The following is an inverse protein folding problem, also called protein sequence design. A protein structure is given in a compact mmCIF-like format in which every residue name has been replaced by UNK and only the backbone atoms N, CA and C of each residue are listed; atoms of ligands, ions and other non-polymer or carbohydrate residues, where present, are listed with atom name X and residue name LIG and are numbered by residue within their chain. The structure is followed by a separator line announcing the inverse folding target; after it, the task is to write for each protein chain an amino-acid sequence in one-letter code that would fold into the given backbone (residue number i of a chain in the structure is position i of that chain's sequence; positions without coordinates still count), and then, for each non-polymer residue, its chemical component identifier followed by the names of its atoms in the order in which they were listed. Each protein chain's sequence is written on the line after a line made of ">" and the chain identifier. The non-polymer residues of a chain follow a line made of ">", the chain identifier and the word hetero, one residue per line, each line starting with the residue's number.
data_IF_987283343906
#
_entry.id   IF_987283343906
#
_cell.length_a   1.000
_cell.length_b   1.000
_cell.length_c   1.000
_cell.angle_alpha   90.00
_cell.angle_beta   90.00
_cell.angle_gamma   90.00
#
_symmetry.space_group_name_H-M   'P 1'
#
loop_
_entity.id
_entity.type
_entity.pdbx_description
1 polymer ?
#
# COMPACT_ATOMS: atom_id res chain seq x y z
N UNK A 1 28.44 -5.78 10.51
CA UNK A 1 27.91 -4.66 10.23
C UNK A 1 26.72 -5.17 10.68
N UNK A 2 25.72 -3.54 11.17
CA UNK A 2 24.39 -4.02 11.22
C UNK A 2 23.72 -3.46 10.23
N UNK A 3 22.99 -4.37 9.62
CA UNK A 3 22.61 -3.66 8.44
C UNK A 3 21.44 -2.56 8.63
N UNK A 4 21.54 -1.94 8.23
CA UNK A 4 20.31 -0.72 8.81
C UNK A 4 19.46 -1.13 7.86
N UNK A 5 18.07 -1.93 8.46
CA UNK A 5 16.89 -2.53 7.64
C UNK A 5 16.63 -0.61 7.16
N UNK A 6 16.57 -1.56 5.31
CA UNK A 6 15.94 -0.05 4.54
C UNK A 6 14.28 -0.53 4.91
N UNK A 7 13.68 0.40 5.06
CA UNK A 7 11.83 1.11 5.54
C UNK A 7 11.11 1.75 4.22
N UNK A 8 10.53 0.68 3.64
CA UNK A 8 9.44 1.10 2.47
C UNK A 8 8.13 1.46 2.81
N UNK A 9 7.72 2.71 2.71
CA UNK A 9 6.52 2.99 2.93
C UNK A 9 5.44 3.46 1.67
N UNK A 10 4.60 2.72 1.57
CA UNK A 10 3.30 2.64 0.87
C UNK A 10 1.85 3.07 1.50
N UNK A 11 0.99 3.66 0.92
CA UNK A 11 -0.50 3.55 1.70
C UNK A 11 -1.90 2.50 0.71
N UNK A 12 -2.58 2.74 1.65
CA UNK A 12 -3.45 1.58 1.30
C UNK A 12 -4.97 2.23 1.27
N UNK A 13 -5.85 1.90 0.16
CA UNK A 13 -7.45 2.79 0.35
C UNK A 13 -8.27 1.30 1.40
N UNK A 14 -8.59 1.77 1.88
CA UNK A 14 -9.83 1.22 2.42
C UNK A 14 -11.61 2.03 3.02
N UNK A 15 -12.34 0.76 2.23
CA UNK A 15 -13.69 1.36 2.25
C UNK A 15 -14.15 0.29 3.33
N UNK A 16 -14.82 0.81 4.20
CA UNK A 16 -15.37 0.10 5.12
C UNK A 16 -14.37 -0.84 5.75
N UNK A 17 -14.63 -2.26 5.31
CA UNK A 17 -14.12 -3.19 5.43
C UNK A 17 -13.04 -3.65 4.08
N UNK A 18 -13.21 -3.22 3.34
CA UNK A 18 -12.79 -4.09 2.10
C UNK A 18 -11.57 -2.88 1.79
N UNK A 19 -10.32 -3.43 1.37
CA UNK A 19 -9.34 -2.25 0.59
C UNK A 19 -9.41 -2.78 -1.02
N UNK A 20 -9.20 -1.37 -1.19
CA UNK A 20 -8.73 -1.43 -3.33
C UNK A 20 -7.67 -2.18 -3.30
N UNK A 21 -8.23 -3.02 -4.66
CA UNK A 21 -7.32 -4.15 -4.97
C UNK A 21 -7.40 -3.69 -6.80
N UNK A 22 -6.66 -4.09 -7.11
CA UNK A 22 -5.60 -3.95 -8.52
C UNK A 22 -6.37 -2.37 -9.18
N UNK A 23 -5.88 -1.99 -9.59
CA UNK A 23 -5.64 -0.47 -10.59
C UNK A 23 -4.91 -0.48 -11.59
N UNK A 24 -6.16 -0.68 -12.86
CA UNK A 24 -6.13 0.03 -13.55
C UNK A 24 -7.35 0.98 -14.91
N UNK A 25 -8.72 -0.14 -14.26
CA UNK A 25 -9.60 0.51 -14.90
C UNK A 25 -11.06 0.35 -14.00
N UNK A 26 -11.02 -0.80 -13.09
CA UNK A 26 -11.89 -1.34 -12.36
C UNK A 26 -11.73 -1.25 -10.79
N UNK A 27 -11.92 -0.76 -9.47
CA UNK A 27 -11.56 -0.80 -8.97
C UNK A 27 -12.37 -2.22 -8.29
N UNK A 28 -11.84 -3.78 -8.03
CA UNK A 28 -11.55 -4.66 -7.21
C UNK A 28 -11.68 -4.06 -5.49
N UNK A 29 -12.07 -4.45 -4.99
CA UNK A 29 -12.00 -4.59 -3.06
C UNK A 29 -12.00 -6.07 -3.23
N UNK A 30 -11.04 -6.14 -2.06
CA UNK A 30 -10.83 -7.46 -1.35
C UNK A 30 -10.65 -7.21 -0.06
N UNK A 31 -10.83 -8.33 0.81
CA UNK A 31 -10.70 -8.45 2.15
C UNK A 31 -9.68 -8.57 2.99
N UNK A 32 -8.42 -8.89 1.97
CA UNK A 32 -7.39 -9.13 2.52
C UNK A 32 -6.37 -8.30 2.13
N UNK A 33 -5.06 -7.51 2.86
CA UNK A 33 -4.38 -6.16 3.04
C UNK A 33 -2.92 -6.75 1.94
N UNK A 34 -3.08 -8.04 1.86
CA UNK A 34 -2.00 -8.64 1.02
C UNK A 34 -2.32 -8.17 -0.75
N UNK A 35 -3.32 -8.47 -1.33
CA UNK A 35 -3.83 -7.79 -2.30
C UNK A 35 -4.63 -6.48 -2.39
N UNK A 36 -4.18 -5.97 -1.64
CA UNK A 36 -4.58 -4.02 -1.71
C UNK A 36 -3.32 -3.93 -2.92
N UNK A 37 -3.82 -2.95 -3.15
CA UNK A 37 -2.95 -1.74 -4.45
C UNK A 37 -2.21 -0.74 -3.36
N UNK A 38 -1.05 -1.03 -3.92
CA UNK A 38 -0.39 -0.01 -2.82
C UNK A 38 0.28 1.28 -3.81
N UNK A 39 -0.24 2.44 -3.31
CA UNK A 39 -0.24 3.56 -3.86
C UNK A 39 0.80 4.56 -3.04
N UNK A 40 1.24 5.70 -3.72
CA UNK A 40 1.96 7.40 -3.31
C UNK A 40 0.73 7.77 -2.09
N UNK A 41 1.15 8.61 -1.33
CA UNK A 41 0.55 9.47 -0.71
C UNK A 41 -0.82 10.47 -0.82
N UNK A 42 -0.60 10.75 -2.31
CA UNK A 42 -1.47 12.22 -2.88
C UNK A 42 -2.50 10.94 -3.56
N UNK A 43 -2.33 10.24 -4.02
CA UNK A 43 -3.23 8.81 -4.68
C UNK A 43 -4.44 8.83 -3.68
N UNK A 44 -3.51 7.69 -2.88
CA UNK A 44 -4.43 7.22 -1.68
C UNK A 44 -5.31 7.98 -0.70
N UNK A 45 -5.08 8.97 -0.55
CA UNK A 45 -5.32 10.55 -0.31
C UNK A 45 -7.08 11.32 -0.98
N UNK A 46 -6.50 11.06 -2.05
CA UNK A 46 -7.73 11.62 -2.84
C UNK A 46 -8.45 10.29 -3.19
N UNK A 47 -8.39 8.94 -3.37
CA UNK A 47 -9.19 7.86 -3.57
C UNK A 47 -9.77 7.55 -2.73
N UNK A 48 -9.18 7.65 -1.44
CA UNK A 48 -10.02 7.40 -0.04
C UNK A 48 -11.35 8.50 -0.01
N UNK A 49 -11.06 9.69 -0.32
CA UNK A 49 -11.94 10.80 -0.63
C UNK A 49 -13.31 10.73 -1.75
N UNK A 50 -12.57 9.98 -3.14
CA UNK A 50 -14.01 9.73 -3.39
C UNK A 50 -14.17 8.45 -3.51
N UNK A 51 -14.05 7.72 -2.50
CA UNK A 51 -14.54 6.41 -2.14
C UNK A 51 -15.21 6.29 -0.61
N UNK A 52 -15.76 7.66 -0.46
CA UNK A 52 -15.84 7.82 1.29
C UNK A 52 -15.32 6.78 2.07
N UNK A 53 -13.74 6.33 2.25
CA UNK A 53 -13.29 5.48 2.67
C UNK A 53 -11.73 6.49 3.25
N UNK A 54 -10.97 5.46 4.09
CA UNK A 54 -9.37 5.96 4.75
C UNK A 54 -8.83 5.52 3.85
N UNK A 55 -7.40 6.35 4.10
CA UNK A 55 -6.26 5.85 3.65
C UNK A 55 -5.22 4.98 4.96
N UNK A 56 -4.37 4.34 4.71
CA UNK A 56 -3.44 3.66 5.86
C UNK A 56 -2.31 3.57 5.48
N UNK A 57 -1.62 3.98 5.87
CA UNK A 57 -0.10 3.44 6.09
C UNK A 57 0.58 1.96 5.96
N UNK A 58 1.26 1.69 5.00
CA UNK A 58 1.74 0.47 5.57
C UNK A 58 3.59 0.77 5.28
N UNK A 59 4.02 0.50 6.27
CA UNK A 59 5.40 0.30 6.30
C UNK A 59 5.86 -1.36 6.56
N UNK A 60 6.89 -1.76 5.86
CA UNK A 60 7.54 -3.21 5.93
C UNK A 60 9.56 -2.55 6.43
N UNK A 61 9.92 -2.93 6.91
CA UNK A 61 11.73 -2.81 6.65
C UNK A 61 11.92 -4.20 6.29
N UNK A 62 13.24 -4.15 5.18
CA UNK A 62 13.93 -5.43 4.86
C UNK A 62 15.17 -5.34 4.90
N UNK A 63 15.84 -6.39 5.06
CA UNK A 63 17.52 -6.77 4.96
C UNK A 63 17.87 -7.23 3.03
N UNK A 64 18.95 -6.13 2.75
CA UNK A 64 19.83 -6.32 1.36
C UNK A 64 20.42 -7.17 1.73
N UNK A 65 20.08 -8.28 1.55
CA UNK A 65 20.34 -9.76 2.05
C UNK A 65 21.93 -10.03 0.79
N UNK A 66 22.14 -9.23 -0.39
CA UNK A 66 22.74 -9.41 -1.53
C UNK A 66 22.51 -8.15 -2.80
N UNK A 67 23.64 -7.80 -3.16
CA UNK A 67 23.30 -7.00 -4.21
C UNK A 67 23.79 -7.51 -6.21
N UNK A 68 22.97 -7.67 -6.50
CA UNK A 68 23.68 -8.25 -8.17
C UNK A 68 24.85 -7.17 -8.55
N UNK A 69 25.77 -7.22 -9.02
CA UNK A 69 26.90 -6.45 -9.59
C UNK A 69 26.99 -7.04 -11.23
#
# INVERSE_FOLDING_TARGET
>A
MNEQLEVKTSYLVMVGKLFVANGLFITNFSKNINDATEFDYDTAKELSFQYGGVFVRKTVDYEVVGEQQ
#
